data_IF_398179891075
#
_entry.id   IF_398179891075
#
_cell.length_a   1.000
_cell.length_b   1.000
_cell.length_c   1.000
_cell.angle_alpha   90.00
_cell.angle_beta   90.00
_cell.angle_gamma   90.00
#
_symmetry.space_group_name_H-M   'P 1'
#
loop_
_entity.id
_entity.type
_entity.pdbx_description
1 polymer ?
#
# COMPACT_ATOMS: atom_id res chain seq x y z
N UNK A 1 16.37 4.89 27.78
CA UNK A 1 15.93 5.37 26.93
C UNK A 1 15.98 5.22 25.63
N UNK A 2 15.34 4.59 24.83
CA UNK A 2 14.96 4.19 23.31
C UNK A 2 15.68 5.50 22.49
N UNK A 3 16.93 5.05 21.97
CA UNK A 3 17.45 5.59 20.65
C UNK A 3 16.47 5.80 19.64
N UNK A 4 15.29 6.66 19.48
CA UNK A 4 14.93 6.89 18.26
C UNK A 4 15.46 7.26 16.84
N UNK A 5 15.96 6.02 16.62
CA UNK A 5 16.56 6.60 15.17
C UNK A 5 16.04 7.10 14.11
N UNK A 6 16.12 8.36 13.83
CA UNK A 6 15.31 9.11 12.65
C UNK A 6 14.95 8.10 11.38
N UNK A 7 15.87 7.69 10.81
CA UNK A 7 15.73 7.12 9.91
C UNK A 7 14.25 5.90 10.13
N UNK A 8 14.01 5.72 10.95
CA UNK A 8 12.47 4.45 11.23
C UNK A 8 11.46 5.56 10.85
N UNK A 9 11.27 6.25 11.25
CA UNK A 9 10.31 7.08 11.18
C UNK A 9 9.98 7.78 10.03
N UNK A 10 11.03 8.14 9.12
CA UNK A 10 10.96 8.71 7.57
C UNK A 10 11.46 7.79 6.85
N UNK A 11 11.49 6.02 7.12
CA UNK A 11 11.19 5.27 6.15
C UNK A 11 9.57 4.49 6.43
N UNK A 12 8.68 5.01 7.81
CA UNK A 12 7.64 4.78 8.29
C UNK A 12 6.82 5.98 6.99
N UNK A 13 6.94 6.89 7.32
CA UNK A 13 6.34 8.11 6.62
C UNK A 13 6.27 7.82 5.47
N UNK A 14 7.60 7.53 4.38
CA UNK A 14 7.81 7.83 3.06
C UNK A 14 6.68 6.39 3.01
N UNK A 15 7.17 5.07 3.23
CA UNK A 15 6.09 4.18 2.97
C UNK A 15 4.63 4.39 3.15
N UNK A 16 4.09 5.22 4.15
CA UNK A 16 2.81 5.39 4.39
C UNK A 16 2.16 6.71 3.22
N UNK A 17 3.14 7.32 2.72
CA UNK A 17 2.67 8.69 1.62
C UNK A 17 3.28 7.52 0.03
N UNK A 18 3.76 6.67 0.02
CA UNK A 18 3.73 5.83 -1.40
C UNK A 18 1.98 5.14 -1.52
N UNK A 19 1.70 4.37 -0.04
CA UNK A 19 0.92 3.71 -0.03
C UNK A 19 -0.61 4.80 0.27
N UNK A 20 -0.56 5.68 0.16
CA UNK A 20 -1.82 6.64 0.50
C UNK A 20 -2.11 7.08 -1.06
N UNK A 21 -1.48 6.93 -1.70
CA UNK A 21 -0.68 7.69 -2.97
C UNK A 21 -1.56 6.64 -3.82
N UNK A 22 0.18 5.34 -4.02
CA UNK A 22 -0.53 3.96 -4.82
C UNK A 22 -2.55 3.59 -4.32
N UNK A 23 -2.80 3.63 -3.00
CA UNK A 23 -3.87 3.25 -2.40
C UNK A 23 -5.13 3.58 -3.07
N UNK A 24 -5.08 5.51 -2.79
CA UNK A 24 -5.57 6.29 -3.31
C UNK A 24 -6.15 5.94 -5.01
N UNK A 25 -5.34 6.06 -5.92
CA UNK A 25 -5.08 6.10 -7.40
C UNK A 25 -5.92 4.84 -7.64
N UNK A 26 -5.30 3.79 -6.86
CA UNK A 26 -5.94 2.44 -7.60
C UNK A 26 -7.41 2.17 -7.12
N UNK A 27 -7.56 2.62 -6.31
CA UNK A 27 -9.05 2.49 -5.18
C UNK A 27 -10.02 3.46 -5.90
N UNK A 28 -9.60 4.93 -6.60
CA UNK A 28 -10.13 5.95 -7.43
C UNK A 28 -10.13 5.41 -8.54
N UNK A 29 -9.41 4.93 -9.08
CA UNK A 29 -9.83 4.13 -10.09
C UNK A 29 -11.17 3.19 -10.62
N UNK A 30 -10.53 2.09 -9.53
CA UNK A 30 -11.73 0.79 -9.49
C UNK A 30 -13.11 1.64 -8.93
N UNK A 31 -12.84 2.40 -8.24
CA UNK A 31 -14.69 3.12 -8.02
C UNK A 31 -15.04 3.71 -8.99
N UNK A 32 -14.57 4.34 -9.82
CA UNK A 32 -14.79 5.33 -11.14
C UNK A 32 -15.48 3.82 -12.00
N UNK A 33 -14.70 3.34 -11.96
CA UNK A 33 -15.11 2.20 -13.33
C UNK A 33 -16.66 1.38 -12.72
N UNK A 34 -16.40 0.71 -11.54
CA UNK A 34 -18.09 0.05 -10.63
C UNK A 34 -18.87 0.62 -10.42
N UNK A 35 -18.31 2.21 -10.34
CA UNK A 35 -19.69 3.08 -9.91
C UNK A 35 -20.36 3.77 -11.25
N UNK A 36 -19.55 3.51 -12.02
CA UNK A 36 -20.06 4.51 -13.71
C UNK A 36 -20.54 3.42 -14.10
N UNK A 37 -20.27 1.78 -14.07
CA UNK A 37 -21.12 0.55 -14.74
C UNK A 37 -22.35 -0.02 -13.84
N UNK A 38 -22.49 0.55 -12.81
CA UNK A 38 -23.80 0.66 -12.11
C UNK A 38 -24.65 1.17 -11.99
N UNK A 39 -24.03 2.60 -12.13
CA UNK A 39 -24.88 3.78 -12.12
C UNK A 39 -25.52 4.12 -13.55
N UNK A 40 -24.77 3.44 -14.85
CA UNK A 40 -25.66 3.26 -16.38
C UNK A 40 -26.38 1.86 -15.99
N UNK A 41 -26.45 1.03 -15.56
CA UNK A 41 -27.26 -0.24 -15.31
C UNK A 41 -28.83 0.37 -14.39
N UNK A 42 -28.74 1.58 -13.96
CA UNK A 42 -29.85 2.29 -13.01
C UNK A 42 -30.09 1.38 -12.09
N UNK A 43 -28.81 1.09 -11.27
CA UNK A 43 -29.06 0.51 -9.68
C UNK A 43 -28.94 1.32 -8.49
N UNK A 44 -30.13 1.06 -7.57
CA UNK A 44 -29.74 2.19 -6.24
C UNK A 44 -28.75 2.63 -5.46
N UNK A 45 -28.48 3.81 -5.66
CA UNK A 45 -27.54 4.73 -5.56
C UNK A 45 -27.04 4.24 -4.03
N UNK A 46 -27.98 3.61 -2.93
CA UNK A 46 -27.78 3.06 -1.87
C UNK A 46 -27.41 1.22 -1.71
N UNK A 47 -27.34 0.82 -2.92
CA UNK A 47 -26.79 -0.66 -3.13
C UNK A 47 -25.40 -0.29 -3.85
N UNK A 48 -24.85 0.68 -5.04
CA UNK A 48 -23.96 0.88 -5.32
C UNK A 48 -22.97 1.52 -4.10
N UNK A 49 -23.42 2.31 -3.09
CA UNK A 49 -22.24 2.30 -1.97
C UNK A 49 -22.21 1.20 -1.25
N UNK A 50 -22.90 0.53 -0.93
CA UNK A 50 -22.58 -0.75 0.15
C UNK A 50 -21.63 -1.94 -0.50
N UNK A 51 -22.25 -2.19 -2.36
CA UNK A 51 -20.86 -2.95 -3.23
C UNK A 51 -20.15 -1.96 -3.21
N UNK A 52 -19.39 -0.97 -3.39
CA UNK A 52 -18.01 -0.07 -3.83
C UNK A 52 -17.42 -0.19 -2.24
N UNK A 53 -17.90 -0.10 -1.23
CA UNK A 53 -17.54 -0.39 0.01
C UNK A 53 -16.73 -1.51 0.35
N UNK A 54 -17.80 -2.93 -0.02
CA UNK A 54 -17.06 -4.14 -0.01
C UNK A 54 -15.94 -4.27 -0.93
N UNK A 55 -16.49 -4.06 -2.20
CA UNK A 55 -15.46 -4.39 -3.31
C UNK A 55 -14.01 -3.58 -2.60
N UNK A 56 -14.29 -2.08 -2.57
CA UNK A 56 -13.23 -1.43 -1.91
C UNK A 56 -12.06 -2.02 -0.81
N UNK A 57 -12.90 -2.86 0.00
CA UNK A 57 -12.72 -3.61 1.70
C UNK A 57 -11.71 -4.37 0.74
N UNK A 58 -12.56 -5.48 0.27
CA UNK A 58 -11.73 -6.73 -0.75
C UNK A 58 -10.06 -6.31 -1.26
N UNK A 59 -10.64 -5.49 -2.11
CA UNK A 59 -9.19 -4.64 -2.53
C UNK A 59 -7.80 -4.12 -2.24
N UNK A 60 -8.61 -3.44 -1.13
CA UNK A 60 -7.67 -3.01 -0.69
C UNK A 60 -6.82 -3.93 0.45
N UNK A 61 -7.31 -5.23 0.53
CA UNK A 61 -6.68 -6.04 1.38
C UNK A 61 -5.74 -6.65 0.36
N UNK A 62 -5.38 -6.98 -0.84
CA UNK A 62 -3.98 -7.53 -1.50
C UNK A 62 -3.44 -6.20 -1.97
N UNK A 63 -3.83 -5.36 -1.91
CA UNK A 63 -3.05 -3.77 -2.44
C UNK A 63 -2.23 -3.76 -1.55
N UNK A 64 -2.89 -3.91 -0.08
CA UNK A 64 -1.91 -3.41 1.42
C UNK A 64 -0.89 -4.06 1.19
N UNK A 65 -0.65 -5.89 0.95
CA UNK A 65 -0.21 -6.58 1.16
C UNK A 65 0.71 -6.62 0.37
N UNK A 66 1.05 -6.57 -0.86
CA UNK A 66 1.45 -5.76 -2.25
C UNK A 66 2.33 -4.67 -2.11
N UNK A 67 2.02 -3.22 -2.07
CA UNK A 67 2.58 -2.20 -1.15
C UNK A 67 3.44 -2.05 -0.43
N UNK A 68 2.87 -2.78 1.26
CA UNK A 68 4.11 -3.26 1.91
C UNK A 68 4.87 -4.13 1.62
N UNK A 69 4.96 -5.31 0.92
CA UNK A 69 6.58 -6.26 0.06
C UNK A 69 7.06 -4.87 -0.58
N UNK A 70 6.26 -4.23 -1.37
CA UNK A 70 7.17 -3.73 -2.54
C UNK A 70 7.76 -2.54 -1.46
N UNK A 71 7.21 -2.20 -0.68
CA UNK A 71 7.83 -0.57 0.12
C UNK A 71 9.26 -1.36 1.13
N UNK A 72 8.94 -3.07 1.63
CA UNK A 72 9.97 -3.61 2.79
C UNK A 72 11.33 -3.70 1.76
N UNK A 73 10.76 -4.14 0.36
CA UNK A 73 12.12 -4.70 -0.93
C UNK A 73 12.29 -3.22 -1.36
N UNK A 74 12.27 -2.38 -1.09
CA UNK A 74 12.48 -1.21 -1.99
C UNK A 74 13.30 0.21 -1.17
N UNK A 75 12.82 -0.06 0.27
CA UNK A 75 13.47 0.69 1.22
C UNK A 75 13.67 0.61 2.87
N UNK A 76 13.43 -1.00 2.96
CA UNK A 76 14.31 -1.43 4.19
C UNK A 76 15.27 -2.81 4.00
N UNK A 77 15.31 -3.49 2.81
CA UNK A 77 15.95 -4.59 2.14
C UNK A 77 17.58 -3.61 1.51
N UNK A 78 17.75 -2.78 0.65
CA UNK A 78 18.82 -1.86 -0.22
C UNK A 78 19.23 -0.94 0.88
N UNK A 79 18.70 -1.05 2.81
CA UNK A 79 19.40 -0.59 3.77
C UNK A 79 20.64 -1.50 4.05
N UNK A 80 20.66 -2.66 3.84
CA UNK A 80 21.80 -3.96 4.20
C UNK A 80 22.91 -3.45 3.75
N UNK A 81 23.98 -2.81 4.35
CA UNK A 81 25.41 -3.10 4.01
C UNK A 81 25.74 -3.89 3.70
N UNK A 82 26.21 -4.25 1.86
CA UNK A 82 26.79 -4.93 1.04
C UNK A 82 28.42 -5.75 2.16
N UNK A 83 28.79 -4.75 3.14
CA UNK A 83 29.41 -4.80 4.37
C UNK A 83 29.45 -6.07 5.57
N UNK A 84 28.83 -6.78 5.40
CA UNK A 84 29.04 -7.80 6.02
C UNK A 84 30.61 -8.19 5.65
N UNK A 85 31.21 -7.80 7.09
CA UNK A 85 32.99 -8.39 6.81
C UNK A 85 32.58 -10.34 6.44
N UNK A 86 33.38 -10.09 4.92
CA UNK A 86 33.34 -11.49 5.20
C UNK A 86 33.49 -12.29 6.08
N UNK A 87 32.99 -14.01 5.81
CA UNK A 87 33.68 -14.46 6.96
C UNK A 87 35.19 -15.16 6.78
N UNK A 88 35.44 -14.87 8.28
CA UNK A 88 37.25 -14.85 8.24
C UNK A 88 37.78 -16.35 7.88
N UNK A 89 38.72 -16.38 7.01
CA UNK A 89 38.97 -17.69 6.32
C UNK A 89 39.66 -18.68 6.95
N UNK A 90 39.64 -18.42 8.58
CA UNK A 90 40.26 -19.47 9.37
C UNK A 90 39.37 -20.62 9.72
#
# INVERSE_FOLDING_TARGET
MASFKPHYLKSWFLFFLVASIGGGLVGGLFGVITGGVMGAAGVPLDRIALICKILGFLVSVPISFFTFRWSVSTYIVDQLPQRLPEPPLW
#
